data_IF_386038753722
#
_entry.id   IF_386038753722
#
_cell.length_a   1.000
_cell.length_b   1.000
_cell.length_c   1.000
_cell.angle_alpha   90.00
_cell.angle_beta   90.00
_cell.angle_gamma   90.00
#
_symmetry.space_group_name_H-M   'P 1'
#
loop_
_entity.id
_entity.type
_entity.pdbx_description
1 polymer ?
#
# COMPACT_ATOMS: atom_id res chain seq x y z
N UNK A 1 33.44 46.48 11.16
CA UNK A 1 31.93 46.26 10.47
C UNK A 1 31.16 45.13 9.65
N UNK A 2 32.60 44.45 8.93
CA UNK A 2 32.01 43.42 7.71
C UNK A 2 31.86 42.38 8.52
N UNK A 3 32.40 41.42 9.71
CA UNK A 3 32.56 40.71 10.17
C UNK A 3 30.88 40.62 10.99
N UNK A 4 30.43 41.24 11.37
CA UNK A 4 28.99 41.30 12.04
C UNK A 4 28.03 40.80 11.34
N UNK A 5 28.13 41.12 9.99
CA UNK A 5 27.12 40.62 8.83
C UNK A 5 27.05 39.29 8.06
N UNK A 6 28.62 38.56 8.70
CA UNK A 6 28.41 37.53 7.98
C UNK A 6 28.15 36.40 9.14
N UNK A 7 28.61 36.77 10.11
CA UNK A 7 27.40 36.18 11.29
C UNK A 7 25.82 35.64 10.94
N UNK A 8 25.30 36.66 10.98
CA UNK A 8 24.01 37.05 10.67
C UNK A 8 23.36 36.31 9.82
N UNK A 9 23.94 36.48 8.47
CA UNK A 9 23.52 36.09 7.77
C UNK A 9 23.70 34.13 7.36
N UNK A 10 24.69 33.80 8.57
CA UNK A 10 24.63 32.20 8.77
C UNK A 10 23.68 31.76 9.64
N UNK A 11 23.43 32.89 10.71
CA UNK A 11 22.11 32.16 11.03
C UNK A 11 20.47 32.30 10.67
N UNK A 12 20.70 33.16 9.57
CA UNK A 12 19.34 33.43 8.76
C UNK A 12 19.39 31.82 7.83
N UNK A 13 20.36 31.21 7.59
CA UNK A 13 20.33 30.10 6.81
C UNK A 13 20.27 28.62 7.28
N UNK A 14 20.39 28.91 8.67
CA UNK A 14 20.17 27.40 9.50
C UNK A 14 18.88 26.93 9.46
N UNK A 15 17.70 27.78 9.87
CA UNK A 15 16.32 26.97 9.53
C UNK A 15 16.05 26.08 8.64
N UNK A 16 16.46 26.47 7.28
CA UNK A 16 16.19 25.79 5.76
C UNK A 16 16.75 24.47 5.09
N UNK A 17 17.59 24.48 6.58
CA UNK A 17 18.17 22.94 6.54
C UNK A 17 17.86 21.87 7.25
N UNK A 18 16.92 22.42 8.34
CA UNK A 18 16.14 21.38 9.43
C UNK A 18 14.85 21.33 8.90
N UNK A 19 14.52 21.45 7.27
CA UNK A 19 13.13 20.44 6.92
C UNK A 19 13.64 19.06 7.46
N UNK A 20 13.72 19.26 8.80
CA UNK A 20 12.95 17.84 9.41
C UNK A 20 12.14 16.86 8.72
N UNK A 21 12.61 16.25 8.08
CA UNK A 21 11.55 14.33 7.76
C UNK A 21 10.74 14.60 8.89
N UNK A 22 9.29 14.64 8.75
CA UNK A 22 8.41 14.39 9.86
C UNK A 22 8.31 13.22 9.94
N UNK A 23 9.19 12.58 11.45
CA UNK A 23 8.79 10.99 11.11
C UNK A 23 7.63 10.79 10.57
N UNK A 24 7.04 9.43 10.01
CA UNK A 24 5.85 8.79 9.39
C UNK A 24 5.21 8.54 11.04
N UNK A 25 3.87 9.06 11.53
CA UNK A 25 3.08 8.74 12.97
C UNK A 25 2.56 7.43 12.33
N UNK A 26 3.12 6.83 13.26
CA UNK A 26 2.03 5.36 13.66
C UNK A 26 0.96 5.62 13.32
N UNK A 27 0.20 5.49 12.45
CA UNK A 27 -1.66 5.26 13.27
C UNK A 27 -2.53 4.96 11.42
N UNK A 28 -3.65 4.95 11.92
CA UNK A 28 -4.98 4.08 10.16
C UNK A 28 -4.34 5.08 9.50
N UNK A 29 -4.15 4.68 8.07
CA UNK A 29 -4.11 5.22 7.12
C UNK A 29 -5.67 5.84 6.84
N UNK A 30 -5.50 6.61 6.07
CA UNK A 30 -6.62 8.04 5.79
C UNK A 30 -6.80 8.74 5.10
N UNK A 31 -7.34 8.82 3.82
CA UNK A 31 -8.19 9.96 2.79
C UNK A 31 -8.65 11.26 3.40
N UNK A 32 -8.07 12.27 2.89
CA UNK A 32 -9.23 13.24 2.91
C UNK A 32 -9.66 14.00 1.81
N UNK A 33 -10.86 13.74 1.58
CA UNK A 33 -11.00 14.59 0.25
C UNK A 33 -11.06 15.93 0.52
N UNK A 34 -10.72 16.75 0.60
CA UNK A 34 -10.77 18.55 1.21
C UNK A 34 -11.10 19.18 0.43
N UNK A 35 -11.03 19.14 -0.81
CA UNK A 35 -11.23 20.36 -2.40
C UNK A 35 -11.56 19.14 -3.28
N UNK A 36 -12.93 19.64 -3.86
CA UNK A 36 -13.42 18.98 -5.04
C UNK A 36 -11.94 19.00 -6.41
N UNK A 37 -12.07 18.10 -7.17
CA UNK A 37 -11.25 18.29 -8.62
C UNK A 37 -9.84 18.20 -7.98
N UNK A 38 -9.46 18.10 -6.48
CA UNK A 38 -8.03 17.58 -6.41
C UNK A 38 -7.67 16.63 -5.53
N UNK A 39 -6.48 15.77 -5.54
CA UNK A 39 -5.69 14.91 -5.03
C UNK A 39 -6.00 15.19 -3.38
N UNK A 40 -7.00 13.37 -2.94
CA UNK A 40 -6.72 13.18 -1.45
C UNK A 40 -5.38 13.39 -0.74
N UNK A 41 -5.49 13.94 0.19
CA UNK A 41 -4.55 13.81 1.22
C UNK A 41 -4.41 12.93 2.00
N UNK A 42 -3.93 12.23 2.29
CA UNK A 42 -2.69 10.98 3.41
C UNK A 42 -2.78 11.63 4.66
N UNK A 43 -2.54 10.71 5.78
CA UNK A 43 -1.78 11.16 6.77
C UNK A 43 -0.30 11.34 6.70
N UNK A 44 0.50 10.59 6.04
CA UNK A 44 1.52 10.56 5.35
C UNK A 44 1.76 11.63 3.88
N UNK A 45 2.90 12.08 3.69
CA UNK A 45 2.92 12.85 2.47
C UNK A 45 3.30 11.86 1.48
N UNK A 46 3.20 12.19 0.09
CA UNK A 46 3.46 11.69 -1.00
C UNK A 46 4.83 10.85 -1.23
N UNK A 47 5.43 12.21 -1.02
CA UNK A 47 7.39 12.03 -0.83
C UNK A 47 7.71 11.57 0.57
N UNK A 48 7.23 11.38 1.79
CA UNK A 48 7.48 10.62 2.75
C UNK A 48 7.87 9.17 2.40
N UNK A 49 6.47 8.49 1.50
CA UNK A 49 6.12 7.20 1.82
C UNK A 49 7.17 6.67 0.55
N UNK A 50 7.24 7.58 -0.78
CA UNK A 50 8.36 7.33 -2.05
C UNK A 50 9.22 6.62 -1.15
N UNK A 51 10.20 7.18 -0.40
CA UNK A 51 11.49 6.64 0.46
C UNK A 51 11.21 4.97 0.59
N UNK A 52 9.99 4.40 0.63
CA UNK A 52 9.74 2.85 0.96
C UNK A 52 9.09 2.47 -0.28
N UNK A 53 9.22 2.79 -1.23
CA UNK A 53 8.13 2.75 -2.38
C UNK A 53 6.86 2.35 -2.34
N UNK A 54 6.02 3.34 -1.13
CA UNK A 54 5.09 3.34 -0.78
C UNK A 54 3.93 4.39 -1.31
N UNK A 55 3.07 4.22 -2.00
CA UNK A 55 2.07 4.95 -2.57
C UNK A 55 0.76 4.76 -2.59
N UNK A 56 0.24 6.06 -2.60
CA UNK A 56 -1.19 6.05 -2.53
C UNK A 56 -2.54 6.98 -3.79
N UNK A 57 -1.10 7.67 -4.44
CA UNK A 57 -1.58 8.41 -5.40
C UNK A 57 -1.31 8.27 -6.85
N UNK A 58 -1.66 8.04 -8.18
CA UNK A 58 -0.99 7.82 -9.29
C UNK A 58 -0.33 9.17 -9.81
N UNK A 59 -0.88 9.30 -11.05
CA UNK A 59 0.04 10.31 -11.84
C UNK A 59 -1.33 11.14 -11.66
N UNK A 60 -1.12 12.65 -11.21
CA UNK A 60 -2.14 13.47 -11.11
C UNK A 60 -2.39 14.23 -12.28
N UNK A 61 -0.83 13.80 -13.35
CA UNK A 61 -1.51 14.90 -14.69
C UNK A 61 -2.42 13.95 -15.84
N UNK A 62 -2.87 12.95 -15.26
CA UNK A 62 -3.64 11.20 -15.78
C UNK A 62 -4.69 11.16 -14.88
N UNK A 63 -6.00 11.32 -16.14
CA UNK A 63 -7.50 10.94 -15.80
C UNK A 63 -7.50 9.88 -15.91
N UNK A 64 -6.91 9.13 -14.73
CA UNK A 64 -6.94 7.78 -14.33
C UNK A 64 -7.38 7.21 -12.60
N UNK A 65 -8.67 6.54 -13.08
CA UNK A 65 -8.70 6.05 -11.55
C UNK A 65 -8.51 4.73 -11.29
N UNK A 66 -7.62 4.21 -10.11
CA UNK A 66 -7.19 2.76 -9.75
C UNK A 66 -8.46 2.25 -9.06
N UNK A 67 -9.15 0.73 -9.29
CA UNK A 67 -9.54 -0.05 -8.51
C UNK A 67 -8.99 -0.88 -7.88
N UNK A 68 -8.95 -0.81 -6.44
CA UNK A 68 -8.59 -2.05 -5.68
C UNK A 68 -9.98 -2.37 -4.85
N UNK A 69 -9.58 -3.53 -4.13
CA UNK A 69 -10.89 -4.47 -3.55
C UNK A 69 -9.82 -5.02 -2.61
N UNK A 70 -10.06 -4.88 -1.29
CA UNK A 70 -9.01 -5.45 0.20
C UNK A 70 -10.10 -7.23 0.33
N UNK A 71 -9.42 -8.12 -0.13
CA UNK A 71 -10.71 -9.48 0.58
C UNK A 71 -10.07 -10.43 1.07
N UNK A 72 -10.87 -10.68 2.42
CA UNK A 72 -11.10 -10.51 3.43
C UNK A 72 -11.42 -12.62 3.32
N UNK A 73 -12.83 -12.38 3.38
CA UNK A 73 -13.84 -13.47 2.98
C UNK A 73 -14.81 -13.19 2.24
N UNK A 74 -15.75 -14.40 1.57
CA UNK A 74 -16.26 -14.46 -0.01
C UNK A 74 -17.36 -14.66 0.67
N UNK A 75 -18.92 -13.68 0.36
CA UNK A 75 -20.01 -13.00 0.38
C UNK A 75 -20.71 -13.12 -0.87
N UNK A 76 -20.58 -14.18 -2.09
CA UNK A 76 -21.60 -13.82 -3.31
C UNK A 76 -21.08 -12.34 -3.75
N UNK A 77 -20.21 -11.47 -3.18
CA UNK A 77 -19.77 -10.07 -4.17
C UNK A 77 -18.85 -10.69 -5.42
N UNK A 78 -17.64 -11.29 -4.99
CA UNK A 78 -16.83 -11.42 -5.84
C UNK A 78 -17.18 -11.71 -7.72
N UNK A 79 -18.20 -12.57 -7.53
CA UNK A 79 -18.15 -13.16 -9.19
C UNK A 79 -19.06 -12.35 -9.68
N UNK A 80 -19.75 -11.46 -9.44
CA UNK A 80 -20.74 -10.22 -9.62
C UNK A 80 -19.50 -8.70 -10.28
N UNK A 81 -19.03 -8.71 -8.99
CA UNK A 81 -17.49 -7.50 -9.57
C UNK A 81 -16.25 -7.96 -10.61
N UNK A 82 -16.27 -9.19 -10.62
CA UNK A 82 -15.48 -9.17 -11.73
C UNK A 82 -15.93 -9.49 -13.49
N UNK A 83 -17.92 -10.05 -12.90
CA UNK A 83 -18.90 -9.78 -14.30
C UNK A 83 -18.94 -8.23 -14.89
N UNK A 84 -18.87 -7.54 -13.33
CA UNK A 84 -18.69 -5.82 -14.27
C UNK A 84 -17.55 -5.50 -14.76
N UNK A 85 -16.40 -5.84 -14.08
CA UNK A 85 -14.94 -5.49 -14.48
C UNK A 85 -14.74 -6.12 -16.09
N UNK A 86 -15.27 -7.41 -16.40
CA UNK A 86 -14.79 -8.30 -17.46
C UNK A 86 -16.00 -7.15 -18.95
N UNK A 87 -17.04 -7.31 -18.00
CA UNK A 87 -18.04 -6.20 -19.46
C UNK A 87 -17.08 -4.92 -19.30
N UNK A 88 -16.92 -3.62 -18.75
CA UNK A 88 -16.80 -2.96 -19.04
C UNK A 88 -15.25 -2.97 -19.83
N UNK A 89 -13.94 -3.92 -19.71
CA UNK A 89 -12.76 -3.98 -20.38
C UNK A 89 -11.95 -3.41 -19.07
N UNK A 90 -12.18 -3.34 -17.92
CA UNK A 90 -11.86 -2.70 -16.46
C UNK A 90 -10.59 -3.76 -15.86
N UNK A 91 -9.49 -3.48 -15.78
CA UNK A 91 -8.71 -4.00 -14.74
C UNK A 91 -8.56 -3.68 -13.32
N UNK A 92 -8.80 -4.31 -12.62
CA UNK A 92 -8.09 -4.23 -10.93
C UNK A 92 -7.17 -4.33 -10.04
N UNK A 93 -6.91 -3.92 -8.61
CA UNK A 93 -6.14 -4.84 -8.03
C UNK A 93 -6.88 -5.51 -6.88
N UNK A 94 -5.94 -6.91 -6.78
CA UNK A 94 -7.19 -7.47 -5.37
C UNK A 94 -6.15 -7.79 -4.24
N UNK A 95 -6.36 -7.27 -3.08
CA UNK A 95 -5.98 -7.95 -1.93
C UNK A 95 -6.34 -8.64 -1.45
N UNK A 96 -6.20 -10.00 -1.17
CA UNK A 96 -5.98 -11.34 -0.61
C UNK A 96 -5.27 -11.63 0.46
N UNK A 97 -6.19 -12.26 1.47
CA UNK A 97 -5.67 -12.60 2.83
C UNK A 97 -5.56 -14.58 2.44
N UNK A 98 -4.55 -15.42 3.63
CA UNK A 98 -4.87 -16.68 3.29
C UNK A 98 -6.31 -17.46 3.17
N UNK A 99 -7.00 -16.82 3.62
CA UNK A 99 -7.93 -17.77 4.47
C UNK A 99 -9.33 -17.48 3.08
N UNK A 100 -8.67 -15.68 2.09
CA UNK A 100 -9.64 -16.16 0.83
C UNK A 100 -8.97 -17.24 -0.26
N UNK A 101 -7.73 -17.49 -0.26
CA UNK A 101 -7.50 -17.91 -0.87
C UNK A 101 -7.49 -19.58 -0.73
N UNK A 102 -7.66 -19.90 0.44
CA UNK A 102 -7.96 -21.45 1.27
C UNK A 102 -9.44 -21.47 0.35
N UNK A 103 -10.13 -20.74 0.74
CA UNK A 103 -11.61 -20.76 0.64
C UNK A 103 -12.08 -20.92 -0.67
N UNK A 104 -11.37 -19.80 -1.37
CA UNK A 104 -11.82 -19.69 -2.76
C UNK A 104 -10.86 -19.83 -3.99
N UNK A 105 -10.14 -20.60 -4.13
CA UNK A 105 -8.57 -20.70 -5.16
C UNK A 105 -9.39 -20.55 -6.56
N UNK A 106 -10.74 -20.95 -6.76
CA UNK A 106 -10.76 -20.78 -7.86
C UNK A 106 -11.76 -19.31 -8.28
N UNK A 107 -12.21 -18.32 -7.81
CA UNK A 107 -11.56 -17.30 -7.38
C UNK A 107 -10.27 -15.99 -8.05
N UNK A 108 -9.66 -16.50 -7.01
CA UNK A 108 -8.15 -16.26 -7.27
C UNK A 108 -7.75 -16.27 -8.83
N UNK A 109 -7.68 -18.08 -8.97
CA UNK A 109 -7.03 -18.09 -10.56
C UNK A 109 -8.47 -17.37 -11.61
N UNK A 110 -9.52 -17.03 -11.51
CA UNK A 110 -10.50 -16.45 -11.94
C UNK A 110 -9.87 -14.64 -12.19
N UNK A 111 -9.58 -14.31 -11.20
CA UNK A 111 -8.70 -12.71 -10.54
C UNK A 111 -7.64 -13.06 -12.11
N UNK A 112 -7.01 -13.64 -11.94
CA UNK A 112 -5.55 -13.73 -12.83
C UNK A 112 -5.81 -14.23 -13.94
N UNK A 113 -6.40 -15.43 -14.62
CA UNK A 113 -6.65 -15.65 -16.17
C UNK A 113 -7.47 -14.13 -16.68
N UNK A 114 -8.31 -13.16 -15.87
CA UNK A 114 -8.89 -11.91 -16.31
C UNK A 114 -7.93 -10.69 -16.48
N UNK A 115 -6.40 -10.99 -16.15
CA UNK A 115 -5.73 -10.29 -16.37
C UNK A 115 -5.62 -9.14 -14.86
N UNK A 116 -5.87 -9.67 -13.99
CA UNK A 116 -6.11 -7.96 -12.62
C UNK A 116 -5.18 -8.69 -11.44
N UNK A 117 -5.08 -7.46 -10.90
CA UNK A 117 -3.16 -8.27 -9.69
C UNK A 117 -3.79 -8.58 -8.99
N UNK A 118 -3.25 -9.86 -8.30
CA UNK A 118 -3.71 -10.45 -7.11
C UNK A 118 -2.24 -9.69 -6.11
N UNK A 119 -2.61 -8.66 -5.51
CA UNK A 119 -1.35 -8.33 -3.98
C UNK A 119 -1.65 -9.04 -2.98
N UNK A 120 -0.71 -8.87 -2.33
CA UNK A 120 -0.11 -9.28 -0.77
C UNK A 120 -0.98 -8.41 0.61
N UNK A 121 -2.20 -9.30 1.30
CA UNK A 121 -2.54 -8.64 2.17
C UNK A 121 -2.81 -9.24 3.45
N UNK A 122 -1.61 -9.95 4.22
CA UNK A 122 -0.94 -10.78 4.65
C UNK A 122 -1.77 -12.30 4.96
N UNK A 123 -1.08 -13.11 5.46
CA UNK A 123 -1.39 -14.10 5.41
C UNK A 123 -3.05 -14.22 6.82
N UNK A 124 -2.88 -13.93 8.15
CA UNK A 124 -3.87 -13.66 8.94
C UNK A 124 -4.42 -12.39 9.08
N UNK A 125 -4.22 -11.68 8.22
CA UNK A 125 -4.55 -9.84 8.52
C UNK A 125 -4.36 -9.61 9.50
N UNK A 126 -3.41 -9.99 10.20
CA UNK A 126 -2.88 -9.01 11.55
C UNK A 126 -2.22 -7.18 11.07
N UNK A 127 -2.33 -6.86 12.77
CA UNK A 127 -2.07 -5.57 12.62
C UNK A 127 -0.28 -5.05 12.45
N UNK A 128 0.15 -5.15 11.32
CA UNK A 128 1.54 -5.82 11.32
C UNK A 128 2.35 -4.43 11.50
N UNK A 129 1.95 -3.34 12.04
CA UNK A 129 2.02 -2.40 12.89
C UNK A 129 2.85 -2.74 14.14
N UNK A 130 2.32 -3.48 14.76
CA UNK A 130 2.58 -4.65 16.16
C UNK A 130 3.92 -5.40 15.95
N UNK A 131 4.04 -6.21 14.69
CA UNK A 131 5.50 -6.98 14.50
C UNK A 131 6.78 -6.05 14.00
N UNK A 132 7.57 -5.99 15.55
CA UNK A 132 8.46 -5.55 15.21
C UNK A 132 10.02 -6.64 15.12
N UNK A 133 9.49 -7.61 14.85
CA UNK A 133 10.15 -8.83 14.48
C UNK A 133 10.26 -8.82 13.13
N UNK A 134 11.43 -9.00 12.50
CA UNK A 134 11.45 -8.54 11.04
C UNK A 134 10.88 -9.79 10.22
N UNK A 135 11.53 -11.02 10.95
CA UNK A 135 11.69 -12.37 10.31
C UNK A 135 9.81 -13.11 10.64
N UNK A 136 8.91 -12.11 11.60
CA UNK A 136 7.70 -12.37 11.80
C UNK A 136 6.71 -11.34 10.54
N UNK A 137 7.31 -10.60 10.20
CA UNK A 137 6.55 -10.00 9.29
C UNK A 137 6.72 -10.42 7.97
N UNK A 138 8.17 -11.09 7.69
CA UNK A 138 8.46 -11.30 6.69
C UNK A 138 7.47 -12.85 6.62
N UNK A 139 7.09 -13.71 7.43
CA UNK A 139 6.86 -15.01 7.44
C UNK A 139 4.85 -14.66 7.16
N UNK A 140 4.45 -13.59 7.41
CA UNK A 140 2.98 -12.82 7.06
C UNK A 140 2.96 -12.69 5.68
N UNK A 141 4.00 -12.20 5.32
CA UNK A 141 3.93 -12.36 3.60
C UNK A 141 4.04 -13.02 2.53
N UNK A 142 5.63 -14.08 3.02
CA UNK A 142 5.95 -15.45 2.25
C UNK A 142 5.57 -16.57 2.18
N UNK A 143 4.33 -16.77 3.51
CA UNK A 143 3.55 -17.53 3.66
C UNK A 143 2.26 -17.50 2.76
N UNK A 144 1.84 -15.86 2.53
CA UNK A 144 0.46 -15.82 1.77
C UNK A 144 0.89 -15.85 0.04
N UNK A 145 2.58 -15.62 0.06
CA UNK A 145 3.04 -16.06 -1.81
C UNK A 145 3.05 -17.18 -1.65
N UNK A 146 3.54 -18.09 -0.76
CA UNK A 146 3.48 -19.34 -1.19
C UNK A 146 2.30 -20.22 -1.55
N UNK A 147 1.15 -19.71 -0.67
CA UNK A 147 -0.18 -20.00 -0.82
C UNK A 147 -0.65 -20.35 -2.35
N UNK A 148 -0.27 -18.44 -2.75
CA UNK A 148 -0.55 -18.26 -4.08
C UNK A 148 -0.18 -18.87 -5.07
N UNK A 149 1.03 -19.27 -4.91
CA UNK A 149 1.90 -19.59 -5.50
C UNK A 149 1.28 -21.70 -5.98
N UNK A 150 1.45 -22.11 -4.97
CA UNK A 150 0.50 -23.26 -5.08
C UNK A 150 -0.76 -23.40 -5.77
N UNK A 151 -1.59 -22.29 -5.43
CA UNK A 151 -2.94 -22.26 -5.43
C UNK A 151 -2.80 -22.01 -7.06
N UNK A 152 -2.19 -21.02 -7.60
CA UNK A 152 -1.65 -20.34 -8.97
C UNK A 152 -0.95 -21.08 -10.49
N UNK A 153 0.15 -21.57 -9.29
CA UNK A 153 1.29 -22.02 -10.18
C UNK A 153 1.92 -20.64 -10.84
N UNK A 154 2.01 -19.58 -10.46
CA UNK A 154 2.56 -18.39 -10.68
C UNK A 154 2.87 -17.75 -9.52
N UNK A 155 3.77 -16.56 -9.40
CA UNK A 155 4.37 -16.12 -8.47
C UNK A 155 3.88 -14.49 -8.52
N UNK A 156 3.69 -14.46 -6.75
CA UNK A 156 2.27 -12.97 -6.21
C UNK A 156 3.51 -11.96 -7.11
N UNK A 157 2.86 -11.02 -7.65
CA UNK A 157 3.46 -9.45 -7.64
C UNK A 157 3.73 -9.15 -6.34
N UNK A 158 4.75 -7.94 -6.24
CA UNK A 158 5.37 -7.77 -5.07
C UNK A 158 4.67 -6.46 -4.66
N UNK A 159 2.92 -6.37 -4.77
CA UNK A 159 2.35 -5.42 -4.08
C UNK A 159 1.96 -5.95 -2.47
N UNK A 160 1.97 -5.17 -1.68
CA UNK A 160 1.33 -5.62 -0.81
C UNK A 160 0.57 -4.20 -0.09
N UNK A 161 -0.78 -4.24 0.74
CA UNK A 161 -1.66 -3.42 1.49
C UNK A 161 -1.28 -4.07 3.20
N UNK A 162 -1.07 -3.21 3.68
CA UNK A 162 -1.22 -3.03 5.17
C UNK A 162 -2.56 -3.31 5.77
N UNK A 163 -3.14 -4.31 6.54
CA UNK A 163 -4.62 -4.94 7.35
C UNK A 163 -4.96 -3.40 7.72
N UNK A 164 -5.89 -2.93 7.88
CA UNK A 164 -6.77 -1.77 8.09
C UNK A 164 -6.43 -1.20 8.22
N UNK A 165 -5.30 -0.50 7.20
CA UNK A 165 -4.49 0.72 7.13
C UNK A 165 -3.78 1.22 8.12
N UNK A 166 -2.99 0.23 8.71
CA UNK A 166 -2.29 1.15 10.06
C UNK A 166 -0.80 0.57 9.45
N UNK A 167 0.18 1.49 9.68
CA UNK A 167 1.54 0.68 9.40
C UNK A 167 1.97 1.66 10.06
N UNK A 168 3.58 1.43 10.37
CA UNK A 168 4.96 2.11 10.93
C UNK A 168 5.88 2.18 10.09
N UNK A 169 6.81 3.05 10.18
CA UNK A 169 8.00 3.26 9.52
C UNK A 169 8.92 2.40 9.31
N UNK A 170 8.85 1.75 10.45
CA UNK A 170 9.74 0.13 10.22
C UNK A 170 9.09 -1.26 9.85
N UNK A 171 7.91 -0.78 9.42
CA UNK A 171 6.97 -1.70 9.01
C UNK A 171 7.09 -1.46 7.06
N UNK A 172 7.28 0.09 6.93
CA UNK A 172 7.20 0.46 5.40
C UNK A 172 9.04 0.17 5.26
N UNK A 173 9.57 0.03 6.08
CA UNK A 173 11.16 -0.23 5.53
C UNK A 173 11.21 -1.85 5.54
N UNK A 174 10.78 -2.81 6.14
CA UNK A 174 10.66 -4.70 5.80
C UNK A 174 10.01 -4.70 4.69
N UNK A 175 9.04 -4.07 4.39
CA UNK A 175 7.98 -4.29 3.33
C UNK A 175 8.71 -4.07 1.62
N UNK A 176 10.12 -2.89 2.18
CA UNK A 176 10.60 -2.66 0.97
C UNK A 176 11.60 -3.37 0.88
N UNK A 177 12.27 -4.17 1.98
CA UNK A 177 13.63 -5.36 1.67
C UNK A 177 13.03 -6.67 0.92
#
# INVERSE_FOLDING_TARGET
MLALAAVLALCAALPALFQQSRAIETGSWGLSFRTEGKAPVGNASAEALRRYDAVYLGNEAEQKIYLTFDAGYENGCTEPILDALAKHNVKAAFFVVGNYIEQNPDLVRRMLREGHLVGNHTYHHYDMSKLSDEAAFSRELTSLEYLYREVTGEQMQKYYRPPQGVYSEENLRMAKE
#
